data_IF_369576975446
#
_entry.id   IF_369576975446
#
_cell.length_a   1.000
_cell.length_b   1.000
_cell.length_c   1.000
_cell.angle_alpha   90.00
_cell.angle_beta   90.00
_cell.angle_gamma   90.00
#
_symmetry.space_group_name_H-M   'P 1'
#
loop_
_entity.id
_entity.type
_entity.pdbx_description
1 polymer ?
#
# COMPACT_ATOMS: atom_id res chain seq x y z
N UNK A 1 -27.25 29.61 5.15
CA UNK A 1 -26.02 29.31 4.00
C UNK A 1 -25.52 28.16 4.81
N UNK A 2 -25.61 27.00 4.16
CA UNK A 2 -24.99 25.32 4.02
C UNK A 2 -23.64 25.42 3.62
N UNK A 3 -22.79 25.75 4.24
CA UNK A 3 -21.32 25.69 4.02
C UNK A 3 -21.15 23.99 3.37
N UNK A 4 -21.59 23.49 1.95
CA UNK A 4 -21.55 21.95 1.89
C UNK A 4 -19.86 21.57 2.29
N UNK A 5 -19.73 20.91 3.81
CA UNK A 5 -18.50 20.51 4.29
C UNK A 5 -18.37 19.24 3.81
N UNK A 6 -17.30 19.09 3.09
CA UNK A 6 -16.73 17.62 2.74
C UNK A 6 -16.48 16.51 4.05
N UNK A 7 -16.64 14.98 3.92
CA UNK A 7 -16.91 14.38 4.67
C UNK A 7 -16.39 13.40 3.94
N UNK A 8 -14.41 12.85 3.48
CA UNK A 8 -14.04 12.14 3.16
C UNK A 8 -14.21 10.73 3.80
N UNK A 9 -14.56 10.27 5.09
CA UNK A 9 -14.24 8.99 5.04
C UNK A 9 -15.83 8.35 6.14
N UNK A 10 -16.57 9.56 6.71
CA UNK A 10 -17.88 9.34 7.39
C UNK A 10 -18.66 8.81 7.11
N UNK A 11 -19.39 8.08 7.84
CA UNK A 11 -21.06 7.29 7.66
C UNK A 11 -22.07 8.75 8.02
N UNK A 12 -23.26 8.85 6.66
CA UNK A 12 -23.73 9.70 6.91
C UNK A 12 -23.89 10.76 5.74
N UNK A 13 -24.34 11.06 4.64
CA UNK A 13 -24.59 11.48 3.64
C UNK A 13 -24.97 11.14 2.60
N UNK A 14 -26.58 11.10 2.60
CA UNK A 14 -26.96 10.81 0.84
C UNK A 14 -26.97 12.26 -0.05
N UNK A 15 -25.82 11.76 -0.79
CA UNK A 15 -25.44 12.55 -2.27
C UNK A 15 -25.60 11.79 -3.31
N UNK A 16 -25.50 12.08 -4.51
CA UNK A 16 -25.35 11.79 -5.95
C UNK A 16 -23.92 10.72 -5.71
N UNK A 17 -23.84 9.23 -5.61
CA UNK A 17 -22.48 9.10 -5.25
C UNK A 17 -22.34 8.23 -6.91
N UNK A 18 -20.89 8.91 -7.02
CA UNK A 18 -20.66 8.35 -8.43
C UNK A 18 -20.48 7.25 -8.34
N UNK A 19 -20.10 6.19 -9.55
CA UNK A 19 -20.45 4.74 -9.49
C UNK A 19 -18.65 4.79 -9.23
N UNK A 20 -18.63 3.13 -8.17
CA UNK A 20 -16.86 2.80 -7.82
C UNK A 20 -16.68 1.79 -8.50
N UNK A 21 -16.21 1.50 -9.51
CA UNK A 21 -15.91 0.05 -10.49
C UNK A 21 -14.45 -0.13 -10.32
N UNK A 22 -13.90 0.78 -10.23
CA UNK A 22 -12.15 -0.04 -9.74
C UNK A 22 -11.82 -0.44 -8.77
N UNK A 23 -12.16 0.05 -7.87
CA UNK A 23 -11.96 -0.55 -6.18
C UNK A 23 -12.23 -2.02 -5.87
N UNK A 24 -14.11 -2.03 -6.43
CA UNK A 24 -14.18 -3.76 -6.11
C UNK A 24 -13.44 -4.41 -7.51
N UNK A 25 -13.32 -4.29 -8.54
CA UNK A 25 -12.92 -4.90 -9.93
C UNK A 25 -11.42 -5.44 -9.07
N UNK A 26 -10.45 -4.26 -8.45
CA UNK A 26 -9.52 -4.52 -7.77
C UNK A 26 -9.25 -5.81 -6.79
N UNK A 27 -10.17 -5.56 -5.99
CA UNK A 27 -10.10 -6.45 -5.25
C UNK A 27 -10.59 -8.23 -5.00
N UNK A 28 -11.57 -7.98 -6.82
CA UNK A 28 -11.54 -9.35 -6.92
C UNK A 28 -10.57 -9.83 -7.69
N UNK A 29 -10.04 -8.95 -8.44
CA UNK A 29 -8.44 -9.16 -9.12
C UNK A 29 -7.58 -10.20 -7.62
N UNK A 30 -7.62 -9.38 -7.05
CA UNK A 30 -6.41 -9.92 -5.68
C UNK A 30 -7.00 -11.31 -4.91
N UNK A 31 -8.44 -11.06 -5.20
CA UNK A 31 -8.95 -12.21 -4.41
C UNK A 31 -8.49 -13.57 -5.34
N UNK A 32 -9.01 -13.22 -6.79
CA UNK A 32 -8.66 -14.17 -7.48
C UNK A 32 -7.29 -14.60 -7.88
N UNK A 33 -6.56 -14.03 -7.77
CA UNK A 33 -5.02 -13.93 -7.49
C UNK A 33 -4.37 -14.60 -6.45
N UNK A 34 -4.73 -13.97 -5.19
CA UNK A 34 -4.61 -15.32 -4.28
C UNK A 34 -4.95 -16.73 -4.40
N UNK A 35 -6.36 -17.44 -4.84
CA UNK A 35 -6.58 -18.23 -4.71
C UNK A 35 -5.81 -19.23 -6.60
N UNK A 36 -5.13 -18.35 -7.02
CA UNK A 36 -4.39 -18.98 -8.24
C UNK A 36 -3.11 -19.26 -7.49
N UNK A 37 -2.77 -18.52 -6.79
CA UNK A 37 -1.38 -18.50 -5.85
C UNK A 37 -1.42 -20.00 -5.05
N UNK A 38 -2.32 -19.85 -4.36
CA UNK A 38 -2.86 -21.03 -3.22
C UNK A 38 -3.01 -22.09 -4.45
N UNK A 39 -3.67 -22.35 -5.65
CA UNK A 39 -3.83 -23.21 -6.46
C UNK A 39 -2.17 -23.80 -7.42
N UNK A 40 -0.73 -22.47 -7.81
CA UNK A 40 -0.10 -22.85 -8.03
C UNK A 40 1.08 -23.88 -6.72
N UNK A 41 0.87 -23.41 -5.15
CA UNK A 41 1.08 -23.61 -4.32
C UNK A 41 1.46 -25.03 -3.89
N UNK A 42 0.21 -25.78 -4.27
CA UNK A 42 0.03 -27.11 -4.16
C UNK A 42 0.46 -27.98 -3.01
N UNK A 43 0.73 -27.34 -1.76
CA UNK A 43 1.20 -28.14 -0.57
C UNK A 43 1.11 -29.56 -0.44
N UNK A 44 0.47 -30.58 -0.77
CA UNK A 44 0.26 -32.33 -0.97
C UNK A 44 1.41 -32.84 -1.27
N UNK A 45 1.48 -32.08 -2.88
CA UNK A 45 2.08 -32.99 -3.72
C UNK A 45 3.78 -32.27 -3.84
N UNK A 46 4.18 -31.85 -2.31
CA UNK A 46 5.33 -31.09 -2.73
C UNK A 46 5.41 -32.45 -1.34
N UNK A 47 5.25 -33.48 -0.31
CA UNK A 47 5.57 -33.86 0.51
C UNK A 47 5.33 -33.42 1.76
N UNK A 48 4.90 -32.47 2.26
CA UNK A 48 5.04 -31.24 3.32
C UNK A 48 3.98 -31.85 4.11
N UNK A 49 4.27 -31.64 5.71
CA UNK A 49 2.79 -31.33 6.50
C UNK A 49 2.16 -30.53 6.54
N UNK A 50 1.19 -30.16 5.30
CA UNK A 50 0.36 -29.20 5.21
C UNK A 50 -0.95 -28.89 6.02
N UNK A 51 -1.24 -27.37 6.03
CA UNK A 51 -2.30 -26.90 7.42
C UNK A 51 -3.70 -27.35 6.18
N UNK A 52 -4.73 -27.62 6.89
CA UNK A 52 -5.86 -27.93 6.73
C UNK A 52 -5.87 -28.89 5.22
N UNK A 53 -5.38 -30.27 5.02
CA UNK A 53 -5.36 -30.86 4.19
C UNK A 53 -6.57 -30.91 3.45
N UNK A 54 -7.66 -31.08 4.47
CA UNK A 54 -9.14 -31.45 3.43
C UNK A 54 -9.56 -30.40 2.18
N UNK A 55 -8.93 -29.13 1.79
CA UNK A 55 -8.69 -28.41 0.81
C UNK A 55 -7.52 -29.06 -0.14
N UNK A 56 -7.33 -29.96 -0.21
CA UNK A 56 -6.26 -30.41 -1.42
C UNK A 56 -5.58 -29.64 -2.15
N UNK A 57 -6.07 -29.43 -3.42
CA UNK A 57 -4.77 -28.30 -3.92
C UNK A 57 -4.47 -26.86 -3.04
N UNK A 58 -5.49 -26.66 -2.77
CA UNK A 58 -5.48 -24.98 -1.86
C UNK A 58 -5.09 -25.53 -0.66
N UNK A 59 -4.43 -26.60 0.17
CA UNK A 59 -4.19 -26.39 1.29
C UNK A 59 -3.16 -25.33 1.54
N UNK A 60 -3.01 -24.71 2.84
CA UNK A 60 -1.92 -23.89 3.43
C UNK A 60 -0.56 -24.86 3.39
N UNK A 61 1.03 -24.35 3.47
CA UNK A 61 1.94 -24.43 4.05
C UNK A 61 1.68 -24.41 5.63
N UNK A 62 2.89 -25.20 6.40
CA UNK A 62 2.64 -25.51 7.74
C UNK A 62 2.52 -23.82 8.57
N UNK A 63 2.28 -23.74 9.30
CA UNK A 63 2.42 -22.87 10.70
C UNK A 63 3.36 -22.61 10.61
N UNK A 64 4.56 -23.06 10.84
CA UNK A 64 5.94 -23.15 11.20
C UNK A 64 6.41 -22.22 10.12
N UNK A 65 6.02 -21.95 8.59
CA UNK A 65 6.64 -21.65 7.22
C UNK A 65 5.60 -20.15 7.20
N UNK A 66 4.54 -20.31 7.39
CA UNK A 66 3.24 -19.53 6.92
C UNK A 66 2.32 -19.81 8.11
N UNK A 67 2.48 -18.63 9.42
CA UNK A 67 1.50 -18.61 10.46
C UNK A 67 0.34 -17.97 10.18
N UNK A 68 -0.49 -17.02 9.04
CA UNK A 68 -1.22 -16.35 8.94
C UNK A 68 -2.34 -17.29 7.62
N UNK A 69 -1.91 -18.65 7.50
CA UNK A 69 -2.18 -19.30 6.46
C UNK A 69 -1.98 -19.00 5.08
N UNK A 70 -0.62 -19.09 4.46
CA UNK A 70 -0.37 -18.31 3.11
C UNK A 70 0.68 -20.12 2.62
N UNK A 71 0.81 -19.24 0.98
CA UNK A 71 1.76 -20.55 0.49
C UNK A 71 3.34 -20.16 0.78
N UNK A 72 3.91 -21.54 0.07
CA UNK A 72 5.37 -21.08 0.30
C UNK A 72 6.07 -19.70 -0.45
N UNK A 73 7.16 -19.32 0.16
CA UNK A 73 8.20 -18.29 0.09
C UNK A 73 8.50 -18.57 -1.49
N UNK A 74 8.78 -19.79 -2.15
CA UNK A 74 9.41 -19.87 -3.06
C UNK A 74 7.96 -19.57 -4.13
N UNK A 75 6.58 -20.42 -4.10
CA UNK A 75 5.50 -19.97 -4.82
C UNK A 75 5.78 -18.51 -4.97
N UNK A 76 5.45 -17.69 -3.68
CA UNK A 76 5.29 -16.13 -3.84
C UNK A 76 6.60 -15.61 -4.72
N UNK A 77 7.65 -15.98 -4.49
CA UNK A 77 8.69 -15.62 -5.29
C UNK A 77 8.77 -16.10 -7.12
N UNK A 78 7.73 -16.98 -7.53
CA UNK A 78 7.27 -17.63 -8.71
C UNK A 78 6.37 -17.28 -9.33
N UNK A 79 5.62 -16.59 -8.25
CA UNK A 79 4.21 -16.08 -8.93
C UNK A 79 4.45 -14.16 -8.97
N UNK A 80 6.01 -13.42 -8.79
CA UNK A 80 6.20 -12.11 -9.01
C UNK A 80 6.35 -11.20 -7.73
N UNK A 81 6.84 -12.52 -6.50
CA UNK A 81 7.15 -11.62 -5.45
C UNK A 81 8.12 -10.48 -5.60
N UNK A 82 8.69 -9.73 -4.60
CA UNK A 82 10.01 -8.97 -4.94
C UNK A 82 10.98 -9.82 -4.19
N UNK A 83 12.16 -9.65 -4.35
CA UNK A 83 13.70 -9.74 -3.70
C UNK A 83 14.41 -9.23 -4.15
N UNK A 84 15.45 -8.92 -3.65
CA UNK A 84 17.15 -7.68 -3.67
C UNK A 84 17.72 -8.41 -4.90
N UNK A 85 17.76 -9.91 -4.41
CA UNK A 85 18.06 -11.02 -5.35
C UNK A 85 17.07 -10.71 -6.80
N UNK A 86 16.43 -10.64 -6.71
CA UNK A 86 15.16 -11.06 -8.14
C UNK A 86 15.48 -10.18 -9.27
N UNK A 87 15.72 -8.44 -8.40
CA UNK A 87 15.29 -7.39 -9.10
C UNK A 87 16.71 -6.95 -9.34
N UNK A 88 17.63 -6.78 -8.67
CA UNK A 88 19.12 -6.70 -8.86
C UNK A 88 20.01 -7.29 -9.55
N UNK A 89 19.94 -8.48 -8.88
CA UNK A 89 20.78 -9.73 -9.50
C UNK A 89 20.36 -10.09 -10.70
N UNK A 90 18.85 -10.69 -11.00
CA UNK A 90 17.98 -11.11 -12.35
C UNK A 90 17.33 -10.02 -13.13
N UNK A 91 17.63 -8.66 -12.69
CA UNK A 91 16.61 -7.37 -13.29
C UNK A 91 15.66 -7.48 -13.76
N UNK A 92 15.08 -8.06 -12.95
CA UNK A 92 13.06 -8.67 -13.35
C UNK A 92 12.58 -7.24 -12.51
N UNK A 93 12.51 -6.28 -13.63
CA UNK A 93 11.79 -4.59 -13.19
C UNK A 93 10.27 -4.90 -13.39
N UNK A 94 9.61 -6.08 -13.60
CA UNK A 94 8.58 -6.19 -13.56
C UNK A 94 7.77 -6.01 -11.81
N UNK A 95 8.46 -6.69 -11.29
CA UNK A 95 8.12 -7.55 -10.05
C UNK A 95 7.30 -6.20 -9.35
N UNK A 96 8.29 -5.28 -8.79
CA UNK A 96 7.50 -4.41 -8.47
C UNK A 96 6.13 -3.61 -9.09
N UNK A 97 5.88 -4.43 -10.30
CA UNK A 97 4.40 -4.18 -10.06
C UNK A 97 3.69 -5.28 -9.97
N UNK A 98 3.88 -6.48 -10.31
CA UNK A 98 3.44 -7.62 -10.29
C UNK A 98 3.05 -7.82 -8.61
N UNK A 99 3.89 -7.61 -7.53
CA UNK A 99 3.83 -7.99 -6.35
C UNK A 99 2.57 -7.21 -5.47
N UNK A 100 2.47 -5.98 -6.00
CA UNK A 100 1.31 -5.38 -6.11
C UNK A 100 -0.21 -6.29 -5.77
N UNK A 101 -0.32 -6.85 -6.53
CA UNK A 101 -1.61 -7.82 -7.09
C UNK A 101 -1.50 -8.93 -5.77
N UNK A 102 -0.51 -9.57 -5.41
CA UNK A 102 -0.55 -10.41 -4.78
C UNK A 102 -0.41 -10.28 -3.16
N UNK A 103 -0.95 -11.48 -2.32
CA UNK A 103 -0.95 -11.73 -1.21
C UNK A 103 -0.43 -12.80 -0.23
N UNK A 104 0.55 -12.49 0.81
CA UNK A 104 1.47 -13.53 1.27
C UNK A 104 0.48 -14.46 2.35
N UNK A 105 -0.86 -14.19 2.22
CA UNK A 105 -1.55 -14.76 3.36
C UNK A 105 -3.11 -14.71 3.54
N UNK A 106 -3.94 -15.34 4.12
CA UNK A 106 -5.52 -15.08 3.96
C UNK A 106 -5.67 -14.32 4.42
N UNK A 107 -5.45 -13.83 5.96
CA UNK A 107 -5.49 -12.64 6.80
C UNK A 107 -5.09 -11.47 6.81
N UNK A 108 -3.35 -11.18 6.11
CA UNK A 108 -3.42 -10.02 5.34
C UNK A 108 -4.03 -9.83 3.81
N UNK A 109 -4.41 -10.63 2.87
CA UNK A 109 -5.36 -10.63 1.87
C UNK A 109 -6.83 -10.32 2.57
N UNK A 110 -7.14 -10.60 3.55
CA UNK A 110 -8.85 -10.17 4.35
C UNK A 110 -8.54 -8.53 4.92
N UNK A 111 -8.15 -8.23 5.50
CA UNK A 111 -7.54 -7.23 5.99
C UNK A 111 -6.96 -5.96 4.95
N UNK A 112 -6.52 -6.68 4.21
CA UNK A 112 -6.34 -5.54 2.96
C UNK A 112 -7.76 -4.95 2.15
N UNK A 113 -7.95 -6.26 2.03
CA UNK A 113 -9.25 -6.01 0.81
C UNK A 113 -10.66 -5.43 1.62
N UNK A 114 -10.48 -5.68 3.00
CA UNK A 114 -12.13 -4.84 3.55
C UNK A 114 -11.51 -3.38 3.83
N UNK A 115 -10.20 -3.00 4.22
CA UNK A 115 -9.94 -2.10 4.34
C UNK A 115 -9.78 -0.95 2.99
N UNK A 116 -9.09 -2.05 1.83
CA UNK A 116 -9.37 -1.54 0.34
C UNK A 116 -11.05 -0.66 0.06
N UNK A 117 -11.78 -1.64 0.42
CA UNK A 117 -13.38 -1.66 -0.06
C UNK A 117 -13.81 -0.14 0.97
N UNK A 118 -13.65 -0.44 2.24
CA UNK A 118 -13.62 0.96 3.10
C UNK A 118 -13.30 2.32 2.65
N UNK A 119 -12.31 2.51 2.07
CA UNK A 119 -10.88 3.69 2.05
C UNK A 119 -11.55 3.95 0.39
N UNK A 120 -10.99 3.03 -0.11
CA UNK A 120 -11.02 2.97 -1.49
C UNK A 120 -12.35 3.60 -2.44
N UNK A 121 -13.33 2.59 -2.03
CA UNK A 121 -14.93 2.87 -2.97
C UNK A 121 -14.88 4.89 -2.77
N UNK A 122 -15.09 4.64 -1.05
CA UNK A 122 -15.52 6.38 -0.91
C UNK A 122 -14.38 7.47 -1.21
N UNK A 123 -12.95 7.13 -1.74
CA UNK A 123 -11.96 7.57 -2.75
C UNK A 123 -12.55 7.81 -4.07
N UNK A 124 -12.88 6.42 -4.76
CA UNK A 124 -13.15 6.60 -6.22
C UNK A 124 -15.03 7.06 -6.02
N UNK A 125 -15.54 7.31 -5.42
CA UNK A 125 -16.72 7.97 -5.33
C UNK A 125 -16.52 9.59 -5.64
N UNK A 126 -15.65 10.07 -4.65
CA UNK A 126 -15.14 11.52 -4.52
C UNK A 126 -14.11 12.03 -5.47
N UNK A 127 -13.42 11.60 -5.76
CA UNK A 127 -11.91 12.17 -6.31
C UNK A 127 -12.24 10.96 -7.99
N UNK A 128 -12.82 10.14 -8.27
CA UNK A 128 -12.76 9.70 -9.50
C UNK A 128 -12.01 8.74 -9.92
N UNK A 129 -11.94 7.21 -10.80
CA UNK A 129 -11.63 5.79 -10.54
C UNK A 129 -9.89 6.54 -11.57
N UNK A 130 -9.97 7.45 -12.17
CA UNK A 130 -9.01 7.75 -12.94
C UNK A 130 -7.70 8.27 -12.02
N UNK A 131 -7.93 8.93 -10.74
CA UNK A 131 -6.77 9.36 -9.77
C UNK A 131 -6.61 9.11 -8.74
N UNK A 132 -7.69 7.83 -7.93
CA UNK A 132 -7.58 6.81 -7.42
C UNK A 132 -6.54 5.66 -7.93
N UNK A 133 -7.43 5.13 -8.56
CA UNK A 133 -6.20 4.27 -9.65
C UNK A 133 -4.58 4.88 -9.84
N UNK A 134 -4.61 5.80 -10.24
CA UNK A 134 -3.18 6.48 -10.28
C UNK A 134 -2.14 6.57 -9.03
N UNK A 135 -3.27 7.06 -8.30
CA UNK A 135 -2.40 6.85 -6.71
C UNK A 135 -2.06 5.92 -6.12
N UNK A 136 -3.09 4.79 -6.48
CA UNK A 136 -2.82 3.25 -5.67
C UNK A 136 -1.91 2.54 -6.36
N UNK A 137 -1.88 2.85 -7.68
CA UNK A 137 -0.79 1.81 -8.79
C UNK A 137 0.58 2.49 -8.41
N UNK A 138 0.86 3.50 -8.18
CA UNK A 138 1.86 4.61 -7.90
C UNK A 138 2.66 4.66 -6.66
N UNK A 139 1.93 4.72 -5.84
CA UNK A 139 1.98 4.79 -4.56
C UNK A 139 2.86 2.99 -4.05
N UNK A 140 1.98 2.08 -4.44
CA UNK A 140 2.19 0.87 -4.49
C UNK A 140 3.80 0.44 -4.97
N UNK A 141 3.88 0.96 -6.58
CA UNK A 141 5.34 1.15 -7.21
C UNK A 141 6.37 1.37 -5.88
N UNK A 142 5.94 2.82 -5.53
CA UNK A 142 6.58 3.48 -5.24
C UNK A 142 7.53 2.89 -3.50
N UNK A 143 6.36 2.12 -2.69
CA UNK A 143 6.27 1.59 -1.68
C UNK A 143 6.85 0.02 -1.87
N UNK A 144 6.85 -0.53 -3.06
CA UNK A 144 7.33 -1.79 -3.02
C UNK A 144 9.47 -1.64 -4.15
N UNK A 145 9.78 -0.68 -4.45
CA UNK A 145 10.79 0.12 -4.47
C UNK A 145 11.66 0.74 -3.35
N UNK A 146 10.95 1.34 -2.60
CA UNK A 146 11.57 1.85 -1.15
C UNK A 146 11.59 0.58 -0.55
N UNK A 147 10.49 -0.39 -0.43
CA UNK A 147 10.95 -1.58 0.35
C UNK A 147 12.23 -2.56 -0.31
N UNK A 148 12.64 -2.49 -1.20
CA UNK A 148 13.69 -3.45 -2.15
C UNK A 148 15.04 -2.68 -1.43
N UNK A 149 15.06 -1.68 -1.08
CA UNK A 149 16.14 -1.21 -0.41
C UNK A 149 16.35 -1.66 1.30
N UNK A 150 15.08 -2.42 1.67
CA UNK A 150 15.36 -2.89 3.12
C UNK A 150 14.99 -4.43 3.08
N UNK A 151 15.07 -4.53 1.98
CA UNK A 151 14.69 -6.65 1.96
C UNK A 151 15.62 -7.22 2.16
N UNK A 152 16.25 -8.17 2.75
CA UNK A 152 17.23 -8.93 2.72
C UNK A 152 16.77 -10.64 2.69
N UNK A 153 16.95 -11.21 1.81
CA UNK A 153 16.95 -12.32 1.64
C UNK A 153 15.70 -13.27 2.07
N UNK A 154 14.30 -12.63 1.85
CA UNK A 154 13.28 -12.67 2.05
C UNK A 154 12.24 -12.28 1.10
N UNK A 155 11.36 -12.87 0.08
CA UNK A 155 10.75 -12.31 -0.66
C UNK A 155 9.17 -11.32 0.22
N UNK A 156 8.73 -10.19 -0.24
CA UNK A 156 7.63 -9.89 0.07
C UNK A 156 6.60 -9.03 -1.34
N UNK A 157 5.77 -9.24 -0.46
CA UNK A 157 4.18 -9.51 -1.84
C UNK A 157 3.02 -8.58 -0.67
N UNK A 158 2.20 -7.81 -1.84
CA UNK A 158 1.48 -6.69 -0.54
C UNK A 158 0.90 -5.75 -1.19
N UNK A 159 -0.52 -5.57 -1.61
CA UNK A 159 -1.13 -4.51 -1.99
C UNK A 159 -1.29 -3.22 -0.85
N UNK A 160 -0.72 -3.89 0.36
CA UNK A 160 -1.33 -2.99 1.09
C UNK A 160 0.02 -1.86 1.11
N UNK A 161 0.88 -1.35 0.64
CA UNK A 161 1.60 -0.55 0.13
C UNK A 161 0.74 0.72 -0.68
N UNK A 162 0.17 0.11 -1.96
CA UNK A 162 -0.93 0.89 -2.00
C UNK A 162 -1.89 1.54 -1.38
N UNK A 163 -2.44 0.48 -0.10
CA UNK A 163 -3.38 1.13 0.42
C UNK A 163 -3.00 2.06 1.13
N UNK A 164 -1.79 1.82 2.14
CA UNK A 164 -1.57 3.29 2.53
C UNK A 164 -1.35 4.28 2.09
N UNK A 165 -0.67 4.31 0.57
CA UNK A 165 -0.60 5.45 -1.03
C UNK A 165 -2.05 5.89 -0.19
N UNK A 166 -3.14 5.68 -0.59
CA UNK A 166 -4.50 6.23 -0.73
C UNK A 166 -4.47 7.09 0.73
N UNK A 167 -4.40 6.38 1.84
CA UNK A 167 -4.09 6.58 3.06
C UNK A 167 -3.45 8.27 3.01
N UNK A 168 -2.25 8.05 2.90
CA UNK A 168 -0.86 9.47 2.61
C UNK A 168 -2.10 10.30 1.83
N UNK A 169 -1.99 9.89 0.97
CA UNK A 169 -3.41 10.64 -0.55
C UNK A 169 -4.36 11.42 0.37
N UNK A 170 -5.10 10.99 1.78
CA UNK A 170 -6.36 11.54 2.46
C UNK A 170 -5.50 12.76 2.84
N UNK A 171 -4.72 12.17 3.73
CA UNK A 171 -3.93 13.07 4.84
C UNK A 171 -3.42 14.14 3.73
N UNK A 172 -2.61 14.06 3.00
CA UNK A 172 -2.28 15.41 1.77
C UNK A 172 -3.55 16.16 1.37
N UNK A 173 -5.02 15.96 1.46
CA UNK A 173 -5.81 16.74 1.04
C UNK A 173 -6.56 17.23 2.64
N UNK A 174 -6.68 16.42 3.54
CA UNK A 174 -7.30 16.96 4.76
C UNK A 174 -6.46 17.81 5.36
N UNK A 175 -4.80 17.74 5.35
CA UNK A 175 -3.94 18.55 6.56
C UNK A 175 -4.31 20.46 6.33
N UNK A 176 -3.95 20.35 4.91
CA UNK A 176 -4.02 21.92 4.15
C UNK A 176 -5.09 22.22 3.98
N UNK A 177 -6.22 21.58 4.26
CA UNK A 177 -7.54 22.19 5.06
C UNK A 177 -8.19 22.12 6.19
N UNK A 178 -7.42 21.67 7.43
CA UNK A 178 -7.92 21.24 8.39
C UNK A 178 -8.95 21.87 8.66
N UNK A 179 -9.60 23.09 8.71
CA UNK A 179 -10.67 24.20 8.84
C UNK A 179 -11.87 23.76 8.43
N UNK A 180 -11.37 23.05 7.05
CA UNK A 180 -12.79 22.97 6.09
C UNK A 180 -13.53 21.64 5.93
N UNK A 181 -12.77 20.65 6.90
CA UNK A 181 -13.27 19.43 6.78
C UNK A 181 -13.45 19.34 8.15
N UNK A 182 -15.33 18.31 7.94
CA UNK A 182 -15.91 17.60 8.88
C UNK A 182 -15.59 16.04 8.88
N UNK A 183 -15.90 15.79 10.24
CA UNK A 183 -15.69 14.39 10.88
C UNK A 183 -13.64 13.65 10.71
N UNK A 184 -12.92 14.69 10.54
CA UNK A 184 -11.38 15.17 10.54
C UNK A 184 -11.35 13.56 11.95
N UNK A 185 -11.13 13.93 13.14
CA UNK A 185 -11.24 12.94 13.85
C UNK A 185 -11.51 11.41 13.77
N UNK A 186 -12.39 11.07 13.66
CA UNK A 186 -13.04 9.73 13.28
C UNK A 186 -12.25 9.29 11.98
N UNK A 187 -12.41 10.36 11.22
CA UNK A 187 -11.60 9.43 9.76
C UNK A 187 -10.05 9.65 10.36
N UNK A 188 -9.00 10.05 11.14
CA UNK A 188 -8.03 10.17 11.19
C UNK A 188 -7.57 8.68 12.19
N UNK A 189 -8.89 8.93 13.32
CA UNK A 189 -8.94 7.53 13.77
C UNK A 189 -8.81 6.21 13.29
N UNK A 190 -9.94 6.26 12.30
CA UNK A 190 -10.11 5.24 11.28
C UNK A 190 -9.12 4.74 10.23
N UNK A 191 -8.46 5.13 9.66
CA UNK A 191 -7.18 5.43 9.58
C UNK A 191 -6.23 4.98 10.20
N UNK A 192 -5.52 5.46 11.77
CA UNK A 192 -4.87 5.20 12.32
C UNK A 192 -4.85 3.82 12.63
N UNK A 193 -6.31 2.77 13.00
CA UNK A 193 -6.85 1.72 13.31
C UNK A 193 -6.33 0.65 12.13
N UNK A 194 -6.94 1.25 10.83
CA UNK A 194 -6.17 0.19 9.50
C UNK A 194 -4.75 0.20 9.68
N UNK A 195 -4.32 1.41 9.41
CA UNK A 195 -2.87 1.21 9.53
C UNK A 195 -1.71 0.60 10.49
N UNK A 196 -2.21 0.85 11.86
CA UNK A 196 -1.74 -0.05 12.75
C UNK A 196 -2.32 -1.69 12.79
N UNK A 197 -3.47 -2.05 12.32
CA UNK A 197 -3.64 -3.34 12.14
C UNK A 197 -2.87 -4.09 11.07
N UNK A 198 -2.19 -3.46 9.76
CA UNK A 198 -1.55 -3.57 8.73
C UNK A 198 0.15 -3.04 8.90
N UNK A 199 0.47 -2.74 10.05
CA UNK A 199 1.90 -2.58 10.70
C UNK A 199 2.21 -3.96 11.50
N UNK A 200 0.95 -4.16 11.83
CA UNK A 200 1.40 -5.68 13.12
C UNK A 200 1.03 -6.78 11.88
N UNK A 201 0.45 -6.90 10.49
CA UNK A 201 0.69 -7.46 9.94
C UNK A 201 1.83 -7.28 9.17
N UNK A 202 2.59 -6.72 8.60
CA UNK A 202 3.78 -6.09 8.24
C UNK A 202 5.14 -6.54 9.13
N UNK A 203 4.55 -7.04 10.59
CA UNK A 203 5.74 -8.13 11.27
C UNK A 203 5.99 -9.23 11.27
N UNK A 204 4.95 -9.87 10.09
CA UNK A 204 5.19 -11.53 10.20
C UNK A 204 5.49 -11.50 8.79
N UNK A 205 5.92 -12.83 8.36
CA UNK A 205 6.80 -13.58 7.16
C UNK A 205 6.11 -12.92 5.80
N UNK A 206 6.62 -12.14 4.97
CA UNK A 206 6.41 -12.08 3.58
C UNK A 206 5.86 -11.11 3.51
N UNK A 207 5.44 -9.91 4.44
CA UNK A 207 4.76 -8.60 4.25
C UNK A 207 6.18 -7.64 4.91
N UNK A 208 5.96 -6.51 4.54
CA UNK A 208 7.18 -5.49 4.56
C UNK A 208 6.33 -4.56 5.07
N UNK A 209 6.79 -3.27 6.48
CA UNK A 209 6.27 -2.40 6.64
C UNK A 209 7.28 -0.99 6.32
N UNK A 210 8.63 -1.15 5.28
CA UNK A 210 8.99 -0.35 4.54
C UNK A 210 8.15 -0.17 3.46
N UNK A 211 7.30 -1.11 2.80
CA UNK A 211 6.44 -1.09 1.74
C UNK A 211 5.46 0.26 2.13
N UNK A 212 4.83 -0.19 3.21
CA UNK A 212 3.82 0.92 4.11
C UNK A 212 3.93 2.16 4.27
N UNK A 213 5.59 2.55 4.67
CA UNK A 213 6.19 3.79 4.65
C UNK A 213 6.34 4.24 3.51
N UNK A 214 7.04 3.37 2.52
CA UNK A 214 7.13 4.76 1.30
C UNK A 214 5.55 4.64 0.66
N UNK A 215 5.11 3.40 0.74
CA UNK A 215 3.57 3.60 0.06
C UNK A 215 3.30 5.12 0.26
N UNK A 216 2.81 5.21 1.88
CA UNK A 216 2.10 6.76 2.51
C UNK A 216 3.05 7.72 2.04
N UNK A 217 4.39 7.78 2.02
CA UNK A 217 5.29 8.88 1.29
C UNK A 217 4.65 9.07 0.33
N UNK A 218 4.75 7.98 -0.85
CA UNK A 218 4.42 8.45 -2.06
C UNK A 218 3.08 9.15 -2.74
N UNK A 219 2.07 8.52 -1.48
CA UNK A 219 0.57 8.43 -1.53
C UNK A 219 0.66 10.17 -1.32
N UNK A 220 0.90 10.60 -0.27
CA UNK A 220 0.87 11.85 0.10
C UNK A 220 1.25 12.77 -0.72
N UNK A 221 2.31 12.27 -1.83
CA UNK A 221 3.02 13.38 -2.68
C UNK A 221 1.93 13.34 -3.95
N UNK A 222 1.63 12.14 -4.38
CA UNK A 222 0.71 12.27 -5.53
C UNK A 222 -0.39 12.06 -5.23
N UNK A 223 -1.31 12.47 -4.10
CA UNK A 223 -2.09 13.01 -3.68
C UNK A 223 -2.18 14.51 -3.51
N UNK A 224 -1.07 15.03 -3.17
CA UNK A 224 -1.07 16.25 -3.30
C UNK A 224 -0.77 16.94 -4.88
N UNK A 225 -0.17 15.98 -5.57
CA UNK A 225 -0.32 16.05 -7.26
C UNK A 225 -1.66 16.22 -7.65
N UNK A 226 -2.32 15.27 -7.59
CA UNK A 226 -3.67 14.80 -8.14
C UNK A 226 -4.92 15.90 -7.83
N UNK A 227 -4.71 15.48 -6.27
CA UNK A 227 -6.45 15.98 -5.75
C UNK A 227 -6.63 18.05 -5.69
N UNK A 228 -5.05 18.56 -5.65
CA UNK A 228 -4.53 19.98 -5.95
C UNK A 228 -5.47 20.39 -7.05
N UNK A 229 -5.36 19.74 -7.69
CA UNK A 229 -6.49 20.08 -9.44
C UNK A 229 -7.88 20.10 -9.22
N UNK A 230 -8.39 18.62 -8.50
CA UNK A 230 -9.81 18.62 -7.94
C UNK A 230 -10.24 19.79 -7.35
N UNK A 231 -9.72 20.45 -6.19
CA UNK A 231 -9.49 21.59 -5.62
C UNK A 231 -10.08 22.94 -5.96
N UNK A 232 -9.48 23.18 -7.25
CA UNK A 232 -9.46 24.30 -7.68
C UNK A 232 -10.83 24.03 -9.17
N UNK A 233 -11.24 23.05 -9.35
CA UNK A 233 -13.01 22.70 -10.51
C UNK A 233 -14.01 22.86 -9.48
N UNK A 234 -13.78 22.67 -8.37
CA UNK A 234 -14.74 22.48 -7.07
C UNK A 234 -15.35 24.04 -7.02
N UNK A 235 -14.15 24.70 -6.34
CA UNK A 235 -14.30 26.41 -6.37
C UNK A 235 -15.27 26.85 -7.07
N UNK A 236 -15.28 26.50 -8.68
CA UNK A 236 -16.07 27.14 -9.94
C UNK A 236 -17.46 26.54 -9.52
N UNK A 237 -17.57 25.67 -9.59
CA UNK A 237 -19.38 25.14 -9.16
C UNK A 237 -19.90 25.65 -7.98
N UNK A 238 -18.96 26.19 -7.06
CA UNK A 238 -19.84 26.76 -5.98
C UNK A 238 -20.10 28.02 -6.15
N UNK A 239 -19.56 29.39 -6.89
CA UNK A 239 -20.03 30.52 -7.09
C UNK A 239 -20.80 31.03 -8.74
N UNK A 240 -22.27 30.80 -8.25
CA UNK A 240 -23.04 31.20 -9.42
C UNK A 240 -24.39 31.76 -8.55
N UNK A 241 -25.04 32.81 -8.74
CA UNK A 241 -24.62 34.21 -8.98
C UNK A 241 -25.38 35.20 -8.49
N UNK A 242 -25.21 35.40 -6.89
CA UNK A 242 -26.44 36.37 -6.42
C UNK A 242 -25.75 36.76 -5.14
N UNK A 243 -24.42 37.25 -5.13
CA UNK A 243 -23.78 38.41 -3.82
C UNK A 243 -23.01 38.92 -4.49
N UNK A 244 -23.36 40.41 -4.59
CA UNK A 244 -22.27 41.47 -4.95
C UNK A 244 -21.68 41.89 -3.07
N UNK A 245 -20.57 40.83 -3.33
CA UNK A 245 -19.62 40.80 -2.36
C UNK A 245 -18.49 40.75 -3.15
N UNK A 246 -17.33 41.65 -3.17
CA UNK A 246 -16.16 41.97 -3.54
C UNK A 246 -15.09 40.70 -3.84
N UNK A 247 -15.38 39.88 -5.44
CA UNK A 247 -14.51 38.83 -5.54
C UNK A 247 -13.13 39.24 -5.49
N UNK A 248 -12.27 39.28 -4.62
CA UNK A 248 -10.50 39.25 -4.59
C UNK A 248 -10.17 38.28 -5.00
N UNK A 249 -10.38 38.43 -6.38
CA UNK A 249 -9.56 38.23 -7.67
C UNK A 249 -8.30 37.37 -6.56
N UNK A 250 -8.32 36.03 -6.53
CA UNK A 250 -7.47 35.08 -5.41
C UNK A 250 -6.34 35.87 -6.18
N UNK A 251 -5.09 36.42 -5.35
CA UNK A 251 -4.43 37.44 -5.57
C UNK A 251 -3.24 36.21 -6.09
N UNK A 252 -2.92 36.65 -7.28
CA UNK A 252 -1.82 36.00 -8.50
C UNK A 252 -0.62 35.75 -7.80
N UNK A 253 -0.06 36.36 -6.71
CA UNK A 253 1.31 35.66 -5.86
C UNK A 253 0.82 33.93 -5.19
N UNK A 254 -0.43 34.11 -5.05
CA UNK A 254 -0.78 32.89 -4.68
C UNK A 254 -1.28 31.71 -5.50
N UNK A 255 -1.89 31.84 -6.41
CA UNK A 255 -1.91 31.01 -7.47
C UNK A 255 -0.57 30.61 -8.05
N UNK A 256 0.37 31.57 -8.05
CA UNK A 256 1.80 31.00 -8.44
C UNK A 256 2.46 30.42 -7.65
N UNK A 257 2.16 30.53 -6.55
CA UNK A 257 2.78 30.45 -5.24
C UNK A 257 2.60 28.38 -5.17
N UNK A 258 1.24 28.52 -5.02
CA UNK A 258 0.61 27.05 -5.72
C UNK A 258 1.26 26.12 -6.66
N UNK A 259 0.95 26.70 -7.98
CA UNK A 259 1.85 25.92 -9.07
C UNK A 259 3.11 25.95 -9.09
N UNK A 260 3.73 27.04 -8.26
CA UNK A 260 5.41 26.23 -7.61
C UNK A 260 5.30 25.13 -7.44
N UNK A 261 4.73 24.94 -5.87
CA UNK A 261 4.53 24.48 -5.04
C UNK A 261 3.96 23.02 -5.98
N UNK A 262 3.54 23.00 -6.76
CA UNK A 262 2.87 21.68 -7.34
C UNK A 262 4.11 21.16 -8.14
N UNK A 263 4.75 22.75 -8.96
CA UNK A 263 5.83 22.02 -10.09
C UNK A 263 7.37 21.11 -8.95
N UNK A 264 7.31 21.80 -8.20
CA UNK A 264 8.37 21.42 -7.26
C UNK A 264 7.88 19.61 -6.88
N UNK A 265 6.51 19.77 -6.49
CA UNK A 265 6.23 18.37 -5.84
C UNK A 265 6.46 16.94 -7.14
N UNK A 266 6.19 17.64 -8.15
CA UNK A 266 6.33 16.85 -9.22
C UNK A 266 7.73 16.25 -9.88
N UNK A 267 8.19 16.73 -9.68
CA UNK A 267 9.99 17.27 -9.94
C UNK A 267 10.17 16.05 -8.68
N UNK A 268 10.41 16.44 -7.53
CA UNK A 268 10.98 15.74 -6.23
C UNK A 268 9.88 13.73 -6.55
N UNK A 269 8.63 14.06 -6.77
CA UNK A 269 8.05 12.28 -7.34
C UNK A 269 9.20 12.02 -8.35
N UNK A 270 9.40 12.64 -9.46
CA UNK A 270 9.79 12.09 -10.53
C UNK A 270 11.54 11.68 -10.32
N UNK A 271 12.35 12.51 -9.65
CA UNK A 271 13.79 12.30 -8.53
C UNK A 271 13.57 11.27 -7.53
N UNK A 272 12.68 11.32 -6.92
CA UNK A 272 12.63 9.90 -5.99
C UNK A 272 12.30 8.50 -6.48
N UNK A 273 11.18 8.42 -7.65
CA UNK A 273 11.80 7.34 -8.38
C UNK A 273 12.49 7.13 -9.27
N UNK A 274 13.40 7.57 -9.90
CA UNK A 274 14.18 7.52 -10.67
C UNK A 274 15.46 7.39 -9.36
N UNK A 275 15.62 7.88 -8.25
CA UNK A 275 16.73 7.18 -7.56
C UNK A 275 16.32 6.32 -6.91
N UNK A 276 15.32 5.58 -6.60
CA UNK A 276 15.07 4.20 -5.85
C UNK A 276 14.82 3.43 -6.86
N UNK A 277 14.65 3.75 -8.26
CA UNK A 277 15.17 2.82 -9.05
C UNK A 277 16.60 2.16 -9.02
N UNK A 278 17.31 3.13 -9.30
CA UNK A 278 18.35 3.02 -9.39
C UNK A 278 19.44 2.36 -8.51
N UNK A 279 18.65 2.86 -7.36
CA UNK A 279 19.27 2.12 -6.00
C UNK A 279 18.78 0.59 -5.90
N UNK A 280 17.90 0.27 -6.00
CA UNK A 280 17.45 -1.09 -6.07
C UNK A 280 17.75 -1.79 -7.12
N UNK A 281 18.43 -1.40 -8.23
CA UNK A 281 18.96 -2.32 -9.29
C UNK A 281 20.46 -2.27 -9.06
N UNK A 282 20.77 -1.50 -8.55
CA UNK A 282 22.38 -1.56 -7.68
C UNK A 282 22.35 -2.87 -6.74
N UNK A 283 21.20 -2.87 -6.18
CA UNK A 283 21.00 -4.09 -5.00
C UNK A 283 21.38 -3.11 -3.86
N UNK A 284 21.52 -1.78 -3.27
CA UNK A 284 21.80 -1.12 -2.21
C UNK A 284 21.25 -1.55 -1.11
N UNK A 285 22.10 -2.18 0.07
CA UNK A 285 21.07 -2.69 1.07
C UNK A 285 21.25 -1.24 1.92
N UNK A 286 19.78 -0.63 2.53
CA UNK A 286 19.46 0.49 3.64
C UNK A 286 20.00 -0.29 4.77
N UNK A 287 19.92 -1.27 4.80
CA UNK A 287 20.16 -1.70 6.73
C UNK A 287 21.64 -1.74 7.02
N UNK A 288 22.65 -1.44 5.85
CA UNK A 288 24.05 -1.20 6.40
C UNK A 288 24.06 -0.23 6.64
N UNK A 289 23.19 1.16 7.13
CA UNK A 289 23.24 2.26 7.38
C UNK A 289 22.29 2.44 8.19
N UNK A 290 21.75 1.51 8.23
CA UNK A 290 20.68 1.51 10.42
C UNK A 290 20.40 0.83 11.04
N UNK A 291 20.68 0.31 12.03
CA UNK A 291 20.86 -0.74 12.99
C UNK A 291 19.41 -1.09 13.24
N UNK A 292 18.32 -0.04 13.40
CA UNK A 292 16.91 -0.86 13.62
C UNK A 292 16.00 -0.79 12.63
N UNK A 293 16.21 -0.42 11.10
CA UNK A 293 15.65 -0.79 10.12
C UNK A 293 15.05 -2.50 10.04
N UNK A 294 16.05 -3.15 10.07
CA UNK A 294 15.76 -4.61 10.41
C UNK A 294 14.10 -4.82 11.09
N UNK A 295 14.19 -4.62 12.69
CA UNK A 295 13.03 -4.67 13.61
C UNK A 295 11.84 -3.84 13.13
N UNK A 296 11.92 -2.68 12.29
CA UNK A 296 10.82 -2.46 11.33
C UNK A 296 9.66 -3.21 10.76
N UNK A 297 10.78 -4.19 10.02
CA UNK A 297 9.64 -5.86 9.06
C UNK A 297 9.63 -6.56 10.25
N UNK A 298 10.54 -6.80 10.90
CA UNK A 298 10.50 -8.20 11.39
C UNK A 298 10.54 -8.11 12.98
N UNK A 299 10.20 -8.79 13.93
CA UNK A 299 10.30 -8.83 15.44
C UNK A 299 10.66 -10.52 15.62
N UNK A 300 11.99 -10.87 16.29
CA UNK A 300 12.22 -12.19 16.46
C UNK A 300 11.25 -12.76 17.03
N UNK A 301 10.59 -14.16 17.44
CA UNK A 301 9.48 -14.84 17.99
C UNK A 301 10.05 -16.10 18.63
N UNK A 302 9.38 -16.72 19.11
CA UNK A 302 9.71 -18.83 19.21
C UNK A 302 8.95 -19.24 18.45
N UNK A 303 8.07 -18.44 17.31
CA UNK A 303 8.13 -19.10 16.04
C UNK A 303 8.76 -18.76 14.73
N UNK A 304 9.54 -17.84 14.83
CA UNK A 304 10.27 -17.35 13.67
C UNK A 304 11.23 -16.35 13.79
N UNK A 305 12.42 -16.27 13.06
CA UNK A 305 13.50 -15.63 13.08
C UNK A 305 14.00 -14.45 12.36
N UNK A 306 14.18 -13.55 12.35
CA UNK A 306 14.83 -12.06 11.61
C UNK A 306 16.20 -12.41 11.21
N UNK A 307 16.71 -13.33 11.04
CA UNK A 307 18.13 -13.53 11.02
C UNK A 307 18.65 -13.87 9.56
N UNK A 308 18.90 -13.41 8.56
CA UNK A 308 19.75 -13.65 7.70
C UNK A 308 21.14 -13.84 7.68
N UNK A 309 21.36 -15.79 7.90
CA UNK A 309 23.09 -15.54 7.92
C UNK A 309 23.32 -16.67 6.84
N UNK A 310 23.64 -16.14 5.69
CA UNK A 310 24.11 -17.03 4.39
C UNK A 310 24.26 -18.62 4.57
N UNK A 311 23.69 -19.18 3.41
CA UNK A 311 24.08 -20.36 3.13
C UNK A 311 23.07 -21.61 3.78
N UNK A 312 22.34 -22.12 3.07
CA UNK A 312 21.55 -23.27 3.70
C UNK A 312 20.58 -22.86 4.96
N UNK A 313 19.19 -23.20 4.52
CA UNK A 313 18.06 -24.19 5.84
C UNK A 313 17.14 -22.48 5.89
N UNK A 314 15.96 -22.55 5.07
CA UNK A 314 14.60 -22.57 5.79
C UNK A 314 14.37 -22.60 7.50
N UNK A 315 13.80 -21.76 8.20
CA UNK A 315 12.88 -21.95 9.09
C UNK A 315 12.82 -23.25 9.97
N UNK A 316 13.64 -23.29 11.53
CA UNK A 316 13.30 -24.22 11.86
C UNK A 316 13.08 -23.48 13.07
N UNK A 317 11.73 -23.63 13.26
CA UNK A 317 11.02 -23.69 14.87
C UNK A 317 11.72 -24.57 15.57
N UNK A 318 12.15 -23.98 16.83
CA UNK A 318 12.95 -24.84 17.73
C UNK A 318 11.61 -24.80 18.88
N UNK A 319 10.67 -26.12 18.49
CA UNK A 319 9.31 -26.45 19.25
C UNK A 319 8.90 -27.69 18.74
N UNK A 320 9.55 -29.08 19.77
CA UNK A 320 9.06 -30.15 19.53
C UNK A 320 10.77 -31.22 20.18
N UNK A 321 9.97 -32.03 21.18
CA UNK A 321 11.62 -32.75 21.82
C UNK A 321 10.68 -34.10 21.40
N UNK A 322 11.07 -34.89 20.47
CA UNK A 322 11.27 -36.29 20.05
C UNK A 322 12.22 -36.80 21.11
#
# INVERSE_FOLDING_TARGET
MLRKRQRILYVGADGPRGHSLLVPIVAIASFLLFVITMYVNNCPDQGHSCTLRGLGRLSFQPLSDNPLFGPSASTLSRMGGISSDTVAGQHQIWRPFTCIWLHANVIHMLVDLISLLFVGIRLEQEFGCRKVGSIYFLSGFGGSLFSLLFIENRVSVGSSGALFGLMGAVVAEVVPNWTKHEGKAPTFATLGIIALLLFIIGLFPHVDNFSHAGGFLFGMLLGHAFFARARMNWSKYQIAPHSRFTDFSGDSNIKMCKAFIWVVTVILIFILYLLLMILAFKGVNGNDHCSWCRKFSCIPSSHWNCGGSSGHNICKVSFLPL
#
